data_IF_300197169963
#
_entry.id   IF_300197169963
#
_cell.length_a   1.000
_cell.length_b   1.000
_cell.length_c   1.000
_cell.angle_alpha   90.00
_cell.angle_beta   90.00
_cell.angle_gamma   90.00
#
_symmetry.space_group_name_H-M   'P 1'
#
loop_
_entity.id
_entity.type
_entity.pdbx_description
1 polymer ?
#
# COMPACT_ATOMS: atom_id res chain seq x y z
N UNK A 1 19.53 -48.44 -0.24
CA UNK A 1 18.37 -46.94 -0.28
C UNK A 1 18.77 -45.82 0.16
N UNK A 2 18.68 -45.12 -0.84
CA UNK A 2 19.07 -43.34 -0.68
C UNK A 2 17.96 -42.83 0.58
N UNK A 3 18.41 -42.30 1.71
CA UNK A 3 17.23 -41.35 2.42
C UNK A 3 17.07 -40.12 1.48
N UNK A 4 15.69 -40.14 1.67
CA UNK A 4 15.16 -38.70 0.89
C UNK A 4 15.96 -37.88 2.07
N UNK A 5 16.56 -36.84 1.16
CA UNK A 5 16.84 -35.30 1.63
C UNK A 5 15.91 -33.97 1.48
N UNK A 6 15.78 -34.03 2.47
CA UNK A 6 14.51 -32.74 2.18
C UNK A 6 15.39 -31.28 2.23
N UNK A 7 15.12 -30.23 0.73
CA UNK A 7 15.88 -28.93 1.02
C UNK A 7 14.97 -28.19 1.34
N UNK A 8 14.69 -27.02 2.25
CA UNK A 8 13.67 -26.15 2.77
C UNK A 8 13.72 -25.28 1.22
N UNK A 9 12.64 -25.19 1.06
CA UNK A 9 11.96 -24.41 0.28
C UNK A 9 11.81 -22.72 0.16
N UNK A 10 11.97 -21.61 -0.68
CA UNK A 10 12.08 -20.23 -0.35
C UNK A 10 11.35 -19.57 0.79
N UNK A 11 10.16 -20.02 1.23
CA UNK A 11 9.71 -19.82 2.52
C UNK A 11 10.35 -19.77 3.82
N UNK A 12 10.73 -20.90 3.50
CA UNK A 12 11.55 -21.31 5.18
C UNK A 12 12.84 -20.72 5.12
N UNK A 13 13.85 -20.95 3.61
CA UNK A 13 14.82 -20.21 3.51
C UNK A 13 14.79 -18.49 4.34
N UNK A 14 13.41 -17.86 3.98
CA UNK A 14 13.22 -16.42 4.18
C UNK A 14 13.32 -16.20 5.78
N UNK A 15 13.34 -17.53 6.63
CA UNK A 15 13.00 -17.70 8.19
C UNK A 15 14.13 -16.23 8.54
N UNK A 16 13.95 -15.06 9.15
CA UNK A 16 14.78 -14.44 10.07
C UNK A 16 14.53 -12.97 9.27
N UNK A 17 14.67 -13.20 7.62
CA UNK A 17 14.94 -12.46 6.68
C UNK A 17 13.92 -11.72 6.24
N UNK A 18 13.85 -11.33 4.95
CA UNK A 18 12.69 -10.51 3.90
C UNK A 18 12.78 -11.42 2.90
N UNK A 19 11.20 -11.51 2.18
CA UNK A 19 10.83 -12.17 1.09
C UNK A 19 10.54 -11.35 0.45
N UNK A 20 11.04 -11.07 -0.74
CA UNK A 20 10.55 -10.06 -1.63
C UNK A 20 9.82 -10.73 -2.73
N UNK A 21 8.72 -10.32 -3.25
CA UNK A 21 7.68 -10.58 -4.26
C UNK A 21 7.33 -9.56 -5.38
N UNK A 22 8.26 -9.77 -6.45
CA UNK A 22 7.52 -8.80 -7.28
C UNK A 22 6.40 -9.34 -7.75
N UNK A 23 5.58 -8.11 -8.70
CA UNK A 23 4.51 -8.74 -8.99
C UNK A 23 3.28 -9.58 -8.58
N UNK A 24 3.09 -9.46 -6.83
CA UNK A 24 2.59 -10.03 -6.07
C UNK A 24 1.35 -10.14 -6.34
N UNK A 25 0.37 -9.40 -6.91
CA UNK A 25 -0.87 -9.83 -7.70
C UNK A 25 -1.26 -11.10 -9.06
N UNK A 26 -0.02 -11.29 -9.38
CA UNK A 26 0.04 -12.52 -10.90
C UNK A 26 0.38 -13.40 -10.38
N UNK A 27 0.57 -13.83 -8.56
CA UNK A 27 0.66 -14.99 -8.10
C UNK A 27 -0.56 -16.15 -8.34
N UNK A 28 -0.24 -17.16 -8.99
CA UNK A 28 -1.30 -18.55 -9.03
C UNK A 28 -1.96 -18.24 -7.49
N UNK A 29 -3.40 -18.57 -7.33
CA UNK A 29 -3.96 -18.65 -6.31
C UNK A 29 -3.66 -19.40 -5.20
N UNK A 30 -2.97 -21.00 -5.38
CA UNK A 30 -2.64 -21.81 -5.22
C UNK A 30 -1.04 -20.93 -4.63
N UNK A 31 -0.41 -20.68 -5.01
CA UNK A 31 1.15 -19.89 -4.23
C UNK A 31 0.43 -18.78 -3.35
N UNK A 32 -0.46 -17.48 -3.60
CA UNK A 32 -0.94 -17.20 -2.70
C UNK A 32 -1.39 -17.46 -1.73
N UNK A 33 -2.30 -18.56 -1.67
CA UNK A 33 -2.76 -19.61 -0.39
C UNK A 33 -1.54 -19.66 0.53
N UNK A 34 -0.97 -20.43 -0.13
CA UNK A 34 0.55 -21.07 0.96
C UNK A 34 1.32 -19.48 1.03
N UNK A 35 1.25 -18.89 0.37
CA UNK A 35 2.18 -17.62 1.70
C UNK A 35 0.80 -16.82 2.51
N UNK A 36 -0.37 -16.70 2.33
CA UNK A 36 -1.15 -16.27 2.89
C UNK A 36 -1.51 -16.77 4.24
N UNK A 37 -1.66 -18.16 4.03
CA UNK A 37 -1.34 -19.15 5.48
C UNK A 37 0.14 -18.88 6.08
N UNK A 38 1.36 -19.21 5.31
CA UNK A 38 2.67 -19.15 5.80
C UNK A 38 2.53 -17.44 6.77
N UNK A 39 2.05 -16.42 5.91
CA UNK A 39 2.09 -14.57 6.97
C UNK A 39 1.70 -15.60 8.36
N UNK A 40 0.35 -16.36 8.37
CA UNK A 40 -1.04 -16.52 9.67
C UNK A 40 -0.55 -17.25 10.17
N UNK A 41 0.55 -17.95 9.99
CA UNK A 41 1.08 -19.04 11.23
C UNK A 41 2.76 -18.87 11.49
N UNK A 42 3.60 -18.56 10.33
CA UNK A 42 4.79 -18.40 10.61
C UNK A 42 5.63 -19.49 10.55
N UNK A 43 4.76 -20.21 9.88
CA UNK A 43 5.62 -21.49 9.69
C UNK A 43 4.57 -22.00 8.11
N UNK A 44 5.48 -22.66 7.35
CA UNK A 44 5.38 -23.51 6.55
C UNK A 44 5.30 -25.34 6.74
N UNK A 45 4.44 -25.79 6.10
CA UNK A 45 4.42 -27.15 6.18
C UNK A 45 4.60 -27.87 4.96
N UNK A 46 5.57 -28.74 4.89
CA UNK A 46 5.61 -29.59 3.79
C UNK A 46 5.29 -31.04 3.91
N UNK A 47 4.40 -31.51 3.06
CA UNK A 47 3.98 -32.98 2.29
C UNK A 47 4.32 -33.04 1.31
N UNK A 48 4.94 -34.63 1.17
CA UNK A 48 5.31 -34.71 0.15
C UNK A 48 5.88 -36.22 -0.26
N UNK A 49 5.42 -37.31 -0.62
CA UNK A 49 6.16 -38.73 -1.23
C UNK A 49 6.57 -39.79 0.56
N UNK A 50 5.32 -39.00 1.12
CA UNK A 50 5.80 -39.73 2.50
C UNK A 50 6.42 -39.18 3.83
N UNK A 51 6.73 -38.20 3.46
CA UNK A 51 7.44 -37.26 4.23
C UNK A 51 6.77 -35.86 4.88
N UNK A 52 6.72 -35.79 6.01
CA UNK A 52 5.88 -34.44 6.79
C UNK A 52 6.92 -33.82 7.57
N UNK A 53 6.80 -32.35 7.54
CA UNK A 53 7.61 -31.68 8.04
C UNK A 53 7.27 -30.22 8.23
N UNK A 54 7.35 -29.70 9.44
CA UNK A 54 6.58 -27.67 9.63
C UNK A 54 8.13 -27.26 10.17
N UNK A 55 8.60 -26.18 8.99
CA UNK A 55 9.77 -25.20 9.27
C UNK A 55 9.44 -24.10 9.76
N UNK A 56 9.87 -23.09 10.57
CA UNK A 56 9.71 -21.96 10.84
C UNK A 56 9.61 -21.08 9.28
N UNK A 57 9.22 -19.93 9.01
CA UNK A 57 9.00 -19.11 8.16
C UNK A 57 8.50 -17.62 8.38
N UNK A 58 8.93 -17.29 9.58
CA UNK A 58 8.71 -15.88 10.06
C UNK A 58 9.48 -14.62 9.11
N UNK A 59 8.98 -13.89 8.43
CA UNK A 59 9.90 -12.98 7.53
C UNK A 59 9.00 -11.64 7.34
N UNK A 60 9.68 -10.96 7.04
CA UNK A 60 9.30 -9.60 6.54
C UNK A 60 8.59 -9.65 4.65
N UNK A 61 7.32 -9.10 4.40
CA UNK A 61 7.11 -9.51 3.40
C UNK A 61 6.85 -7.77 2.19
N UNK A 62 7.70 -8.21 1.41
CA UNK A 62 7.54 -6.66 0.45
C UNK A 62 7.13 -7.32 -0.68
N UNK A 63 6.00 -6.89 -1.02
CA UNK A 63 5.63 -7.16 -2.50
C UNK A 63 5.21 -5.64 -3.28
N UNK A 64 5.52 -5.73 -4.52
CA UNK A 64 5.37 -4.76 -5.98
C UNK A 64 4.00 -5.32 -6.62
N UNK A 65 3.85 -4.21 -7.27
CA UNK A 65 2.66 -4.52 -7.95
C UNK A 65 2.06 -3.33 -8.54
N UNK A 66 1.54 -3.69 -9.97
CA UNK A 66 0.68 -2.67 -11.10
C UNK A 66 -1.02 -2.70 -10.86
N UNK A 67 -1.06 -1.76 -10.04
CA UNK A 67 -2.67 -1.74 -10.48
C UNK A 67 -3.32 -1.58 -11.90
N UNK A 68 -2.62 -1.82 -12.40
CA UNK A 68 -3.24 -2.14 -14.09
C UNK A 68 -3.13 -3.22 -14.29
N UNK A 69 -2.60 -4.45 -13.74
CA UNK A 69 -2.86 -5.36 -14.23
C UNK A 69 -3.45 -6.27 -13.22
N UNK A 70 -4.50 -5.72 -12.01
CA UNK A 70 -5.04 -6.36 -11.28
C UNK A 70 -5.03 -5.84 -9.84
N UNK A 71 -6.49 -6.39 -9.52
CA UNK A 71 -5.60 -6.22 -7.20
C UNK A 71 -4.65 -7.00 -6.78
N UNK A 72 -4.74 -6.77 -5.52
CA UNK A 72 -3.86 -7.53 -4.66
C UNK A 72 -5.16 -8.92 -4.38
N UNK A 73 -4.50 -10.18 -4.21
CA UNK A 73 -5.90 -10.69 -3.79
C UNK A 73 -6.12 -10.10 -2.36
N UNK A 74 -7.24 -9.72 -1.50
CA UNK A 74 -7.67 -9.26 -0.45
C UNK A 74 -7.08 -10.27 0.60
N UNK A 75 -7.08 -11.28 0.78
CA UNK A 75 -6.40 -11.97 2.18
C UNK A 75 -5.07 -11.57 1.72
N UNK A 76 -4.71 -11.45 0.96
CA UNK A 76 -2.58 -11.31 1.23
C UNK A 76 -2.77 -9.85 1.65
N UNK A 77 -3.39 -8.91 1.21
CA UNK A 77 -3.35 -7.47 1.46
C UNK A 77 -3.78 -6.97 3.01
N UNK A 78 -5.07 -7.87 3.32
CA UNK A 78 -4.78 -7.87 5.10
C UNK A 78 -4.22 -8.37 5.97
N UNK A 79 -3.02 -9.00 5.33
CA UNK A 79 -1.50 -9.43 6.06
C UNK A 79 -0.47 -8.29 5.72
N UNK A 80 -0.67 -7.34 4.93
CA UNK A 80 0.30 -6.53 4.69
C UNK A 80 -0.03 -5.34 5.74
N UNK A 81 0.98 -4.75 5.97
CA UNK A 81 0.75 -3.48 7.33
C UNK A 81 0.62 -1.92 6.49
N UNK A 82 1.59 -2.46 5.60
CA UNK A 82 1.54 -0.68 4.52
C UNK A 82 1.39 -0.60 2.99
N UNK A 83 0.66 -0.08 2.69
CA UNK A 83 0.44 0.22 1.40
C UNK A 83 0.97 1.35 0.51
N UNK A 84 2.12 1.65 0.04
CA UNK A 84 2.75 2.70 -0.26
C UNK A 84 2.33 2.54 -2.31
N UNK A 85 1.86 4.00 -2.57
CA UNK A 85 2.16 4.16 -4.02
C UNK A 85 3.65 4.86 -4.22
N UNK A 86 4.34 4.11 -5.19
CA UNK A 86 5.63 4.40 -5.97
C UNK A 86 5.37 5.87 -7.55
N UNK A 87 5.48 6.54 -7.12
CA UNK A 87 5.62 7.58 -8.67
C UNK A 87 6.65 7.48 -9.44
N UNK A 88 6.22 7.77 -10.60
CA UNK A 88 7.51 8.02 -11.29
C UNK A 88 7.84 9.02 -11.22
N UNK A 89 9.30 9.94 -10.83
CA UNK A 89 9.94 11.41 -10.82
C UNK A 89 9.48 12.39 -12.12
N UNK A 90 9.04 12.78 -12.42
CA UNK A 90 8.98 13.58 -13.27
C UNK A 90 9.79 15.06 -13.94
N UNK A 91 10.67 15.95 -12.39
CA UNK A 91 11.44 16.60 -12.88
C UNK A 91 12.36 16.17 -13.54
N UNK A 92 13.35 17.00 -14.37
CA UNK A 92 14.70 16.95 -14.47
C UNK A 92 15.77 16.86 -14.61
N UNK A 93 15.85 17.55 -13.33
CA UNK A 93 16.98 17.66 -12.19
C UNK A 93 16.92 15.68 -11.24
N UNK A 94 15.86 15.65 -10.82
CA UNK A 94 16.10 14.46 -10.57
C UNK A 94 16.18 12.99 -11.39
N UNK A 95 15.25 13.45 -12.56
CA UNK A 95 15.41 12.11 -13.98
C UNK A 95 17.09 12.00 -13.88
N UNK A 96 17.73 13.34 -14.16
CA UNK A 96 19.34 13.52 -14.71
C UNK A 96 20.02 12.74 -13.18
N UNK A 97 19.74 12.92 -12.28
CA UNK A 97 20.60 12.41 -10.95
C UNK A 97 20.48 10.72 -11.05
N UNK A 98 18.94 10.26 -11.10
CA UNK A 98 18.75 8.89 -11.04
C UNK A 98 19.47 7.98 -12.26
N UNK A 99 19.39 8.62 -13.42
CA UNK A 99 20.16 8.03 -14.72
C UNK A 99 21.69 8.02 -13.82
N UNK A 100 22.18 8.80 -13.97
CA UNK A 100 23.82 9.28 -13.56
C UNK A 100 24.23 8.55 -12.55
N UNK A 101 23.44 8.45 -11.61
CA UNK A 101 23.38 6.77 -10.08
C UNK A 101 22.83 5.76 -10.63
N UNK A 102 22.19 4.94 -11.19
CA UNK A 102 21.70 3.78 -11.34
C UNK A 102 22.57 2.92 -10.81
N UNK A 103 23.80 2.97 -11.34
CA UNK A 103 25.15 1.85 -11.13
C UNK A 103 25.32 1.98 -9.85
N UNK A 104 25.08 3.14 -8.66
CA UNK A 104 25.60 3.01 -7.52
C UNK A 104 25.11 2.22 -6.27
N UNK A 105 25.92 1.44 -6.00
CA UNK A 105 25.05 0.50 -4.71
C UNK A 105 24.81 1.48 -3.73
N UNK A 106 23.47 1.39 -3.10
CA UNK A 106 22.65 1.76 -2.37
C UNK A 106 23.73 1.82 -1.27
N UNK A 107 23.85 2.33 -0.21
CA UNK A 107 24.52 2.38 1.32
C UNK A 107 23.56 3.02 2.21
N UNK A 108 23.14 2.00 3.08
CA UNK A 108 22.59 2.54 4.66
C UNK A 108 23.72 3.96 5.20
N UNK A 109 22.89 4.60 5.62
CA UNK A 109 23.80 5.75 6.03
C UNK A 109 23.64 5.25 7.85
N UNK A 110 25.04 5.24 8.21
CA UNK A 110 24.82 5.18 9.66
C UNK A 110 24.30 5.40 10.55
N UNK A 111 23.41 6.76 10.02
CA UNK A 111 22.59 7.44 10.89
C UNK A 111 21.18 6.47 10.76
N UNK A 112 20.84 6.12 10.28
CA UNK A 112 19.68 5.53 9.52
C UNK A 112 19.76 4.22 10.33
N UNK A 113 21.14 3.44 10.59
CA UNK A 113 21.19 2.06 11.65
C UNK A 113 20.99 2.33 12.67
N UNK A 114 21.82 3.73 13.49
CA UNK A 114 21.82 3.76 14.63
C UNK A 114 20.02 4.17 14.95
N UNK A 115 19.46 4.97 14.05
CA UNK A 115 18.09 5.49 14.50
C UNK A 115 16.85 3.85 14.40
N UNK A 116 17.12 3.35 13.78
CA UNK A 116 16.66 1.62 14.27
C UNK A 116 17.24 0.81 15.59
N UNK A 117 18.35 1.28 15.85
CA UNK A 117 18.75 0.41 17.05
C UNK A 117 18.32 1.32 18.37
N UNK A 118 18.74 2.21 17.96
CA UNK A 118 17.94 3.10 19.55
C UNK A 118 16.46 3.42 19.13
N UNK A 119 15.64 3.15 17.83
CA UNK A 119 14.14 2.94 17.66
C UNK A 119 13.84 1.56 18.72
N UNK A 120 14.82 0.74 18.54
CA UNK A 120 14.32 -0.63 19.07
C UNK A 120 14.30 -0.81 20.49
N UNK A 121 15.52 -0.48 21.01
CA UNK A 121 15.63 0.03 22.57
C UNK A 121 14.52 0.56 23.10
N UNK A 122 14.00 1.78 22.45
CA UNK A 122 13.05 2.92 23.09
C UNK A 122 11.66 1.84 22.72
N UNK A 123 11.50 1.12 21.86
CA UNK A 123 10.28 0.55 21.98
C UNK A 123 9.60 0.01 22.34
N UNK A 124 10.75 -0.71 23.51
CA UNK A 124 9.88 -1.69 24.64
C UNK A 124 9.16 -0.16 25.93
N UNK A 125 9.67 0.72 25.68
CA UNK A 125 9.00 1.93 26.87
C UNK A 125 7.71 2.52 26.35
N UNK A 126 7.12 2.18 25.50
CA UNK A 126 6.15 3.07 24.54
C UNK A 126 4.77 2.35 25.08
N UNK A 127 4.26 3.24 26.19
CA UNK A 127 2.71 2.94 26.34
C UNK A 127 1.93 3.28 25.07
N UNK A 128 1.03 2.64 24.95
CA UNK A 128 -0.19 3.09 24.36
C UNK A 128 -1.29 3.27 25.20
N UNK A 129 -1.45 4.97 25.14
CA UNK A 129 -2.79 5.60 26.00
C UNK A 129 -4.13 5.42 25.47
N UNK A 130 -4.92 5.03 25.87
CA UNK A 130 -6.23 4.37 25.57
C UNK A 130 -7.14 6.04 25.00
N UNK A 131 -6.56 7.30 25.02
CA UNK A 131 -7.47 7.69 24.24
C UNK A 131 -6.80 8.02 22.36
N UNK A 132 -5.71 7.24 22.51
CA UNK A 132 -4.68 7.32 21.04
C UNK A 132 -5.12 6.04 20.28
N UNK A 133 -5.81 4.74 21.44
CA UNK A 133 -6.20 3.67 20.83
C UNK A 133 -7.90 4.11 20.59
N UNK A 134 -8.47 4.56 20.90
CA UNK A 134 -9.97 5.58 20.66
C UNK A 134 -9.85 5.98 19.41
N UNK A 135 -9.04 7.04 19.44
CA UNK A 135 -8.96 7.51 18.05
C UNK A 135 -8.29 6.78 16.71
N UNK A 136 -7.55 6.10 16.79
CA UNK A 136 -6.71 5.20 15.81
C UNK A 136 -8.31 4.40 15.18
N UNK A 137 -9.15 3.65 16.30
CA UNK A 137 -10.48 2.59 16.10
C UNK A 137 -11.21 3.81 15.44
N UNK A 138 -11.71 5.06 16.14
CA UNK A 138 -12.57 6.23 15.11
C UNK A 138 -12.05 6.44 14.06
N UNK A 139 -11.11 6.30 13.65
CA UNK A 139 -10.10 6.79 12.13
C UNK A 139 -10.63 5.66 11.28
N UNK A 140 -10.17 4.11 11.63
CA UNK A 140 -10.94 3.24 11.28
C UNK A 140 -12.18 3.13 10.82
N UNK A 141 -13.03 3.46 11.53
CA UNK A 141 -14.49 3.22 11.22
C UNK A 141 -15.39 4.10 10.84
N UNK A 142 -14.44 5.68 10.81
CA UNK A 142 -14.93 6.49 9.75
C UNK A 142 -14.69 6.42 8.12
N UNK A 143 -13.35 5.69 8.39
CA UNK A 143 -12.78 4.90 6.76
C UNK A 143 -13.32 3.85 6.26
N UNK A 144 -14.45 2.95 6.93
CA UNK A 144 -15.36 2.14 6.49
C UNK A 144 -14.16 0.68 6.83
N UNK A 145 -12.91 0.89 7.24
CA UNK A 145 -11.79 -0.47 7.19
C UNK A 145 -12.46 -1.79 8.06
N UNK A 146 -12.77 -2.24 7.03
CA UNK A 146 -13.73 -3.54 7.62
C UNK A 146 -12.54 -4.21 8.44
N UNK A 147 -11.27 -4.49 8.38
CA UNK A 147 -10.67 -5.52 9.33
C UNK A 147 -9.91 -5.05 10.34
N UNK A 148 -10.16 -5.56 11.40
CA UNK A 148 -9.70 -5.29 12.86
C UNK A 148 -8.49 -5.42 12.92
N UNK A 149 -7.34 -6.36 11.92
CA UNK A 149 -6.41 -6.67 11.75
C UNK A 149 -5.49 -5.08 11.40
N UNK A 150 -6.08 -4.31 10.60
CA UNK A 150 -5.58 -2.57 10.42
C UNK A 150 -5.70 -1.58 11.32
N UNK A 151 -6.53 -1.62 12.79
CA UNK A 151 -6.37 -1.39 13.70
C UNK A 151 -5.08 -1.89 14.78
N UNK A 152 -5.04 -2.83 14.44
CA UNK A 152 -3.70 -3.50 15.26
C UNK A 152 -2.02 -3.15 14.40
N UNK A 153 -2.43 -2.73 13.27
CA UNK A 153 -1.48 -2.49 12.52
C UNK A 153 -0.90 -0.76 12.57
N UNK A 154 -2.16 -0.43 12.81
CA UNK A 154 -2.19 1.14 13.19
C UNK A 154 -1.37 1.67 14.37
N UNK A 155 -1.86 1.04 15.05
CA UNK A 155 -1.25 1.34 16.87
C UNK A 155 0.54 0.82 16.25
N UNK A 156 0.65 -0.01 16.23
CA UNK A 156 2.42 -0.85 15.84
C UNK A 156 2.83 0.41 15.31
N UNK A 157 2.35 1.05 13.88
CA UNK A 157 2.60 1.99 12.41
C UNK A 157 3.04 3.12 14.01
N UNK A 158 1.95 3.34 14.82
CA UNK A 158 2.08 4.56 15.76
C UNK A 158 3.12 4.79 16.94
N UNK A 159 3.69 3.56 17.12
CA UNK A 159 4.59 2.87 18.30
C UNK A 159 5.73 2.82 17.81
N UNK A 160 6.08 2.41 16.27
CA UNK A 160 7.32 2.39 15.36
C UNK A 160 7.59 3.76 15.41
N UNK A 161 7.15 4.61 14.81
CA UNK A 161 7.28 6.00 14.57
C UNK A 161 8.02 6.86 15.47
N UNK A 162 6.85 7.07 16.99
CA UNK A 162 7.82 7.11 18.21
C UNK A 162 9.04 6.81 18.40
N UNK A 163 9.04 5.51 18.48
CA UNK A 163 10.30 5.01 18.53
C UNK A 163 11.21 5.33 17.43
N UNK A 164 11.06 5.41 16.17
CA UNK A 164 11.80 5.35 15.42
C UNK A 164 12.41 7.07 15.52
N UNK A 165 11.88 7.74 16.10
CA UNK A 165 12.07 9.38 16.38
C UNK A 165 12.98 9.96 18.51
N UNK A 166 13.11 8.12 18.82
CA UNK A 166 13.48 8.26 20.08
C UNK A 166 12.77 8.77 21.22
N UNK A 167 11.28 9.16 20.69
CA UNK A 167 10.24 9.29 21.71
C UNK A 167 9.40 8.47 22.36
N UNK A 168 8.99 8.63 23.36
CA UNK A 168 8.64 7.44 24.54
C UNK A 168 7.02 7.59 24.44
N UNK A 169 6.48 8.77 24.83
CA UNK A 169 5.45 9.24 24.11
C UNK A 169 4.80 9.06 22.59
N UNK A 170 3.88 8.98 22.25
CA UNK A 170 2.91 8.89 20.95
C UNK A 170 2.76 10.06 20.60
N UNK A 171 3.03 10.80 19.58
CA UNK A 171 2.26 12.00 19.18
C UNK A 171 1.17 11.86 18.48
N UNK A 172 0.57 12.95 18.02
CA UNK A 172 -0.67 13.14 17.02
C UNK A 172 0.40 13.05 16.09
N UNK A 173 1.25 13.32 15.25
CA UNK A 173 2.20 13.51 13.97
C UNK A 173 2.33 11.41 13.79
N UNK A 174 2.39 10.83 15.07
CA UNK A 174 2.49 9.31 14.84
C UNK A 174 0.98 9.00 14.45
N UNK A 175 0.02 9.36 14.87
CA UNK A 175 -1.17 8.70 14.48
C UNK A 175 -1.76 9.04 13.06
N UNK A 176 -1.46 10.37 12.79
CA UNK A 176 -1.64 10.72 11.18
C UNK A 176 -0.68 10.03 9.98
N UNK A 177 0.51 9.46 10.22
CA UNK A 177 1.32 8.27 9.73
C UNK A 177 0.72 7.34 10.22
N UNK A 178 -0.04 6.90 10.81
CA UNK A 178 -0.32 5.28 10.60
C UNK A 178 -1.94 5.36 10.31
N UNK A 179 -2.34 6.69 10.37
CA UNK A 179 -3.95 6.47 9.05
C UNK A 179 -3.61 6.48 7.78
N UNK A 180 -2.74 7.37 7.56
CA UNK A 180 -1.81 7.54 6.67
C UNK A 180 -1.46 6.17 5.71
N UNK A 181 -0.48 5.65 5.81
CA UNK A 181 -0.24 4.33 5.71
C UNK A 181 -0.83 3.44 6.02
N UNK A 182 -1.90 2.90 6.91
CA UNK A 182 -2.43 1.80 6.80
C UNK A 182 -3.89 1.76 6.73
N UNK A 183 -4.58 2.82 7.37
CA UNK A 183 -6.12 2.87 7.35
C UNK A 183 -6.12 3.45 5.62
N UNK A 184 -5.91 4.16 5.17
CA UNK A 184 -6.18 5.49 4.22
C UNK A 184 -5.88 4.30 2.69
N UNK A 185 -5.03 3.41 2.57
CA UNK A 185 -5.22 2.61 1.36
C UNK A 185 -6.29 1.45 1.65
N UNK A 186 -6.62 1.35 2.82
CA UNK A 186 -7.70 0.20 2.74
C UNK A 186 -9.17 1.39 3.10
N UNK A 187 -9.24 2.07 3.01
CA UNK A 187 -10.92 2.93 2.94
C UNK A 187 -11.58 2.41 2.10
N UNK A 188 -12.75 1.97 2.14
CA UNK A 188 -13.47 1.68 1.25
C UNK A 188 -14.32 3.14 0.93
N UNK A 189 -14.24 3.94 1.73
CA UNK A 189 -14.38 5.49 1.47
C UNK A 189 -13.39 6.58 1.10
N UNK A 190 -13.39 7.02 -0.16
CA UNK A 190 -12.43 8.38 0.06
C UNK A 190 -13.04 8.93 0.53
N UNK A 191 -12.36 9.91 2.37
CA UNK A 191 -12.42 11.00 2.06
C UNK A 191 -11.92 12.07 2.22
N UNK A 192 -12.25 13.30 0.83
CA UNK A 192 -11.98 14.17 0.40
C UNK A 192 -11.05 15.02 1.28
N UNK A 193 -9.69 14.92 1.64
CA UNK A 193 -9.09 15.28 2.31
C UNK A 193 -9.20 16.93 2.25
N UNK A 194 -10.53 17.81 2.68
CA UNK A 194 -10.17 19.36 2.10
C UNK A 194 -8.76 20.00 2.22
N UNK A 195 -7.60 20.23 1.45
CA UNK A 195 -7.03 21.07 1.57
C UNK A 195 -7.14 22.45 2.47
N UNK A 196 -7.44 22.73 3.49
CA UNK A 196 -7.64 24.00 3.88
C UNK A 196 -6.39 25.01 3.53
N UNK A 197 -6.56 26.01 2.48
CA UNK A 197 -5.34 27.12 2.23
C UNK A 197 -5.07 26.73 0.41
N UNK A 198 -6.17 26.34 -0.16
CA UNK A 198 -5.58 26.65 -1.61
C UNK A 198 -6.61 28.11 -2.07
N UNK A 199 -6.45 29.35 -2.06
CA UNK A 199 -7.31 30.35 -2.73
C UNK A 199 -7.94 30.46 -3.83
N UNK A 200 -9.50 29.92 -3.69
CA UNK A 200 -10.24 30.22 -5.12
C UNK A 200 -9.91 31.45 -5.78
N UNK A 201 -9.76 31.27 -7.15
CA UNK A 201 -9.79 32.36 -8.19
C UNK A 201 -11.25 32.04 -8.68
N UNK A 202 -12.00 32.89 -8.63
CA UNK A 202 -13.87 32.51 -9.14
C UNK A 202 -13.43 32.39 -10.55
N UNK A 203 -13.94 30.78 -10.64
CA UNK A 203 -14.05 30.34 -11.98
C UNK A 203 -15.27 31.55 -12.80
N UNK A 204 -15.39 31.98 -13.89
CA UNK A 204 -16.00 32.72 -14.68
C UNK A 204 -16.78 31.97 -15.17
N UNK A 205 -18.19 31.80 -14.39
CA UNK A 205 -19.46 31.22 -15.42
C UNK A 205 -19.24 31.97 -16.86
N UNK A 206 -19.62 30.74 -17.72
CA UNK A 206 -19.54 31.10 -19.06
C UNK A 206 -21.20 31.22 -19.27
N UNK A 207 -21.26 32.73 -20.17
CA UNK A 207 -22.79 33.04 -20.52
C UNK A 207 -23.42 31.98 -21.60
N UNK A 208 -24.77 32.13 -21.49
CA UNK A 208 -25.26 31.35 -21.87
C UNK A 208 -25.59 31.35 -23.95
N UNK A 209 -25.10 30.69 -24.62
CA UNK A 209 -25.07 30.81 -25.79
C UNK A 209 -26.70 31.00 -26.45
N UNK A 210 -26.90 32.46 -27.39
CA UNK A 210 -28.12 32.50 -27.69
C UNK A 210 -28.39 31.57 -28.73
N UNK A 211 -29.61 30.93 -28.70
CA UNK A 211 -29.77 29.91 -30.06
C UNK A 211 -30.38 30.83 -31.07
N UNK A 212 -29.66 30.69 -32.54
CA UNK A 212 -30.02 31.18 -33.41
C UNK A 212 -30.84 30.72 -34.22
N UNK A 213 -32.27 31.53 -34.44
CA UNK A 213 -33.57 30.80 -34.87
C UNK A 213 -33.06 30.96 -36.68
N UNK A 214 -32.90 29.48 -37.04
CA UNK A 214 -33.06 29.12 -38.36
C UNK A 214 -34.54 29.67 -39.23
N UNK A 215 -34.68 30.26 -39.68
CA UNK A 215 -36.32 30.67 -40.94
C UNK A 215 -36.05 30.09 -42.07
N UNK A 216 -37.64 28.92 -41.98
CA UNK A 216 -37.65 28.01 -42.66
C UNK A 216 -38.22 29.25 -44.00
N UNK A 217 -37.48 29.01 -45.25
CA UNK A 217 -38.12 29.47 -46.09
C UNK A 217 -38.45 28.19 -47.36
N UNK A 218 -39.72 27.95 -47.44
CA UNK A 218 -40.57 26.79 -48.93
C UNK A 218 -40.25 27.71 -49.98
N UNK A 219 -39.86 26.73 -51.13
CA UNK A 219 -39.96 26.73 -52.08
C UNK A 219 -39.97 25.33 -52.95
N UNK A 220 -40.80 24.57 -52.97
CA UNK A 220 -41.61 24.45 -54.31
C UNK A 220 -40.99 23.94 -55.84
N UNK A 221 -40.97 22.79 -56.10
CA UNK A 221 -41.50 22.52 -57.80
C UNK A 221 -40.39 22.59 -58.61
N UNK A 222 -40.17 21.78 -59.28
CA UNK A 222 -40.59 21.20 -60.54
C UNK A 222 -40.39 20.31 -60.96
N UNK A 223 -41.10 18.83 -62.15
CA UNK A 223 -40.67 17.80 -62.62
C UNK A 223 -39.98 18.27 -63.94
N UNK A 224 -39.42 17.16 -64.13
CA UNK A 224 -39.08 16.32 -65.33
C UNK A 224 -38.26 15.20 -65.87
N UNK A 225 -38.55 14.00 -66.09
CA UNK A 225 -38.65 13.07 -66.92
C UNK A 225 -37.77 13.34 -68.00
N UNK A 226 -37.55 11.89 -68.13
CA UNK A 226 -36.99 11.45 -69.26
C UNK A 226 -35.45 11.20 -69.50
N UNK A 227 -34.93 10.11 -69.22
CA UNK A 227 -34.44 9.01 -69.89
C UNK A 227 -34.15 7.58 -69.65
#
# INVERSE_FOLDING_TARGET
AGHPVVTPGLLAAAHGGVLYVDEINLLAPEIANVLHHTLATGQVRLEREGLSGTYPANFVLIGTFNPAEGPVAPALLDRVAFAVSAHTVKDVPSRAFIAANAHRPFTLSDELIQMVEVGREVMQYIQLPRNTLKELCAAATALQVESNRADVFAVRCAKANAALNARVPITQSDIDLAVRLVLTPRATHHIEIVKDGATQTPTETPLPRERSVSRSSESQNVKRDSH
#
